data_IF_625168329092
#
_entry.id   IF_625168329092
#
_cell.length_a   1.000
_cell.length_b   1.000
_cell.length_c   1.000
_cell.angle_alpha   90.00
_cell.angle_beta   90.00
_cell.angle_gamma   90.00
#
_symmetry.space_group_name_H-M   'P 1'
#
loop_
_entity.id
_entity.type
_entity.pdbx_description
1 polymer ?
#
# COMPACT_ATOMS: atom_id res chain seq x y z
N UNK A 1 -15.88 -44.13 -24.53
CA UNK A 1 -15.97 -43.75 -23.45
C UNK A 1 -14.49 -42.90 -22.72
N UNK A 2 -13.66 -41.94 -23.31
CA UNK A 2 -12.63 -41.28 -22.84
C UNK A 2 -12.93 -39.90 -21.88
N UNK A 3 -13.10 -40.32 -20.59
CA UNK A 3 -13.19 -39.51 -19.96
C UNK A 3 -11.90 -38.42 -19.05
N UNK A 4 -11.42 -37.69 -20.39
CA UNK A 4 -9.90 -37.35 -20.03
C UNK A 4 -10.54 -36.36 -18.67
N UNK A 5 -10.46 -36.12 -17.54
CA UNK A 5 -9.99 -35.57 -16.13
C UNK A 5 -8.94 -34.64 -16.45
N UNK A 6 -9.04 -33.45 -16.79
CA UNK A 6 -7.69 -32.62 -16.74
C UNK A 6 -8.02 -32.21 -15.03
N UNK A 7 -7.39 -32.98 -14.29
CA UNK A 7 -6.73 -32.02 -13.00
C UNK A 7 -5.91 -30.81 -13.44
N UNK A 8 -6.59 -29.51 -13.34
CA UNK A 8 -5.18 -28.72 -13.11
C UNK A 8 -5.74 -27.90 -11.65
N UNK A 9 -5.37 -28.36 -10.43
CA UNK A 9 -5.17 -27.66 -9.23
C UNK A 9 -3.82 -26.91 -9.89
N UNK A 10 -4.35 -25.91 -9.75
CA UNK A 10 -3.27 -24.58 -10.06
C UNK A 10 -3.33 -23.75 -8.29
N UNK A 11 -3.23 -24.66 -7.17
CA UNK A 11 -2.84 -24.69 -5.88
C UNK A 11 -1.63 -23.00 -6.17
N UNK A 12 -2.41 -22.25 -6.48
CA UNK A 12 -1.46 -21.23 -6.17
C UNK A 12 -0.70 -20.56 -4.83
N UNK A 13 0.08 -21.36 -4.81
CA UNK A 13 1.13 -20.81 -3.44
C UNK A 13 1.43 -19.39 -3.73
N UNK A 14 0.75 -18.86 -3.42
CA UNK A 14 0.87 -17.00 -2.79
C UNK A 14 1.65 -17.47 -1.51
N UNK A 15 2.56 -17.45 -2.30
CA UNK A 15 4.05 -17.63 -1.52
C UNK A 15 3.60 -16.49 -0.23
N UNK A 16 2.86 -17.42 1.24
CA UNK A 16 3.26 -16.24 2.12
C UNK A 16 4.57 -15.94 2.84
N UNK A 17 4.51 -14.84 1.75
CA UNK A 17 5.66 -14.09 2.31
C UNK A 17 5.17 -13.55 3.16
N UNK A 18 5.83 -13.47 4.15
CA UNK A 18 4.74 -12.55 5.53
C UNK A 18 4.80 -11.07 4.95
N UNK A 19 3.49 -10.63 4.62
CA UNK A 19 3.87 -8.37 4.20
C UNK A 19 3.93 -7.90 4.98
N UNK A 20 5.68 -7.83 5.25
CA UNK A 20 5.96 -7.26 6.09
C UNK A 20 6.01 -5.56 6.03
N UNK A 21 4.94 -4.91 5.28
CA UNK A 21 4.37 -3.96 4.89
C UNK A 21 3.34 -4.07 4.29
N UNK A 22 2.97 -2.77 4.35
CA UNK A 22 1.51 -2.05 3.89
C UNK A 22 1.58 -1.28 2.66
N UNK A 23 1.18 -1.48 1.68
CA UNK A 23 0.92 -0.40 0.55
C UNK A 23 0.01 0.16 0.44
N UNK A 24 0.83 1.82 0.64
CA UNK A 24 0.35 3.04 0.69
C UNK A 24 0.12 3.99 -0.55
N UNK A 25 -1.37 4.44 -0.33
CA UNK A 25 -1.57 5.40 -1.53
C UNK A 25 -1.61 6.63 -1.13
N UNK A 26 -0.93 7.62 -1.50
CA UNK A 26 -1.30 9.73 -1.19
C UNK A 26 -2.03 9.53 -2.69
N UNK A 27 -3.46 9.80 -2.01
CA UNK A 27 -4.53 10.62 -2.85
C UNK A 27 -4.42 12.00 -2.99
N UNK A 28 -4.66 12.94 -3.30
CA UNK A 28 -4.94 14.20 -3.79
C UNK A 28 -6.21 15.07 -3.45
N UNK A 29 -6.54 15.70 -3.16
CA UNK A 29 -8.13 16.14 -3.01
C UNK A 29 -8.97 15.67 -3.91
N UNK A 30 -9.08 15.60 -5.44
CA UNK A 30 -9.35 14.62 -6.51
C UNK A 30 -9.60 13.71 -6.20
N UNK A 31 -9.15 12.75 -5.05
CA UNK A 31 -8.82 11.23 -5.61
C UNK A 31 -7.88 10.45 -6.18
N UNK A 32 -7.35 11.57 -6.56
CA UNK A 32 -6.54 10.88 -7.69
C UNK A 32 -4.79 10.54 -6.92
N UNK A 33 -4.50 9.21 -7.35
CA UNK A 33 -3.31 8.87 -6.69
C UNK A 33 -2.17 9.42 -7.35
N UNK A 34 -0.77 10.08 -6.04
CA UNK A 34 0.00 11.12 -6.94
C UNK A 34 1.50 10.53 -6.17
N UNK A 35 1.17 9.38 -5.20
CA UNK A 35 2.59 8.56 -4.77
C UNK A 35 1.63 7.61 -4.38
N UNK A 36 2.74 6.46 -4.25
CA UNK A 36 2.85 5.09 -3.75
C UNK A 36 4.10 4.79 -3.25
N UNK A 37 3.74 3.90 -2.30
CA UNK A 37 5.01 3.18 -1.33
C UNK A 37 4.27 2.30 -0.29
N UNK A 38 5.46 1.30 -0.12
CA UNK A 38 5.52 0.40 0.89
C UNK A 38 5.91 0.81 2.24
N UNK A 39 4.66 0.95 3.00
CA UNK A 39 5.78 1.20 4.75
C UNK A 39 5.58 -0.18 5.71
N UNK A 40 6.21 0.01 6.39
CA UNK A 40 7.01 -1.42 6.69
C UNK A 40 6.13 -1.55 7.77
N UNK A 41 5.02 -2.29 8.41
CA UNK A 41 4.66 -2.82 9.51
C UNK A 41 5.09 -2.14 10.76
N UNK A 42 4.51 -1.36 11.89
CA UNK A 42 4.60 -0.70 12.76
C UNK A 42 6.18 0.29 12.68
N UNK A 43 6.08 0.92 11.35
CA UNK A 43 7.16 1.98 11.33
C UNK A 43 6.85 3.13 9.93
N UNK A 44 7.81 3.38 10.00
CA UNK A 44 7.14 4.72 8.85
C UNK A 44 7.81 4.23 7.37
N UNK A 45 7.53 5.06 6.23
CA UNK A 45 8.44 5.31 5.14
C UNK A 45 8.12 6.89 4.50
N UNK A 46 8.87 6.92 3.71
CA UNK A 46 8.51 8.12 3.01
C UNK A 46 7.90 8.22 1.45
N UNK A 47 6.88 8.75 1.47
CA UNK A 47 5.88 8.53 0.36
C UNK A 47 5.98 9.58 -0.77
N UNK A 48 6.95 9.49 -1.92
CA UNK A 48 7.07 10.62 -2.95
C UNK A 48 5.33 11.39 -3.38
N UNK A 49 4.98 12.52 -3.72
CA UNK A 49 3.82 12.61 -4.13
C UNK A 49 4.90 13.57 -5.46
N UNK A 50 4.63 13.01 -6.57
CA UNK A 50 4.99 13.21 -8.20
C UNK A 50 4.69 14.97 -8.45
N UNK A 51 3.41 14.86 -7.96
CA UNK A 51 2.44 16.67 -8.54
C UNK A 51 3.40 17.29 -7.55
N UNK A 52 3.49 17.23 -6.35
CA UNK A 52 4.15 18.58 -5.75
C UNK A 52 5.54 18.11 -5.50
N UNK A 53 6.17 17.40 -5.67
CA UNK A 53 7.77 17.32 -5.81
C UNK A 53 7.99 17.12 -4.25
N UNK A 54 7.30 16.46 -3.62
CA UNK A 54 7.27 16.66 -1.80
C UNK A 54 7.30 15.16 -1.81
N UNK A 55 7.82 15.09 -0.52
CA UNK A 55 7.97 13.57 0.20
C UNK A 55 7.20 13.43 1.44
N UNK A 56 6.56 12.83 1.63
CA UNK A 56 5.35 12.61 2.80
C UNK A 56 5.74 11.38 3.89
N UNK A 57 5.93 11.61 4.83
CA UNK A 57 6.39 10.72 6.09
C UNK A 57 4.79 9.73 6.20
N UNK A 58 4.82 8.40 6.10
CA UNK A 58 3.55 7.78 6.35
C UNK A 58 4.16 6.68 7.61
N UNK A 59 2.85 6.44 8.17
CA UNK A 59 3.11 5.22 9.41
C UNK A 59 2.46 4.46 9.25
N UNK A 60 2.65 3.09 9.51
CA UNK A 60 1.77 2.07 9.44
C UNK A 60 1.68 1.56 10.41
N UNK A 61 0.73 0.73 10.96
CA UNK A 61 0.88 0.03 12.24
C UNK A 61 0.69 -1.70 12.05
N UNK A 62 0.40 -2.42 12.74
CA UNK A 62 0.60 -3.93 12.34
C UNK A 62 -0.95 -4.64 11.84
N UNK A 63 -1.95 -3.78 11.59
CA UNK A 63 -3.04 -3.95 10.61
C UNK A 63 -3.12 -3.04 9.25
N UNK A 64 -2.13 -2.37 9.56
CA UNK A 64 -2.00 -1.10 8.02
C UNK A 64 -3.01 -0.67 7.77
N UNK A 65 -3.66 -0.02 8.99
CA UNK A 65 -3.79 1.44 9.85
C UNK A 65 -2.34 2.31 9.43
N UNK A 66 -2.88 3.16 8.15
CA UNK A 66 -1.97 4.14 7.68
C UNK A 66 -2.46 5.74 8.15
N UNK A 67 -1.39 6.60 8.77
CA UNK A 67 -1.44 7.82 8.95
C UNK A 67 -0.23 8.76 8.74
N UNK A 68 -0.27 10.02 8.61
CA UNK A 68 0.49 10.75 8.24
C UNK A 68 1.79 11.12 9.56
N UNK A 69 2.91 11.38 9.53
CA UNK A 69 3.91 11.66 10.14
C UNK A 69 3.46 13.28 10.90
N UNK A 70 3.45 12.85 12.37
CA UNK A 70 3.31 14.17 13.29
C UNK A 70 3.72 15.47 12.73
N UNK A 71 4.96 15.38 11.96
CA UNK A 71 5.62 16.36 11.73
C UNK A 71 5.77 16.89 10.86
N UNK A 72 4.51 16.97 9.81
CA UNK A 72 4.36 17.73 8.11
C UNK A 72 3.20 18.15 8.46
N UNK A 73 3.19 19.30 7.40
CA UNK A 73 1.78 19.64 6.93
C UNK A 73 1.34 19.51 5.60
N UNK A 74 -0.10 18.57 5.60
CA UNK A 74 -0.96 17.89 4.92
C UNK A 74 -1.05 18.68 4.05
N UNK A 75 -1.09 18.91 2.96
CA UNK A 75 -2.12 19.72 1.84
C UNK A 75 -3.49 19.84 2.03
N UNK A 76 -4.83 20.23 1.92
CA UNK A 76 -5.97 20.46 2.32
C UNK A 76 -6.92 19.37 1.32
N UNK A 77 -7.79 18.50 2.10
CA UNK A 77 -7.81 17.09 0.85
C UNK A 77 -7.33 16.01 0.52
N UNK A 78 -6.20 15.68 1.24
CA UNK A 78 -5.19 14.88 1.12
C UNK A 78 -5.56 13.71 2.33
N UNK A 79 -5.58 12.15 1.30
CA UNK A 79 -6.25 11.37 2.15
C UNK A 79 -4.51 10.05 1.95
N UNK A 80 -4.85 8.88 2.79
CA UNK A 80 -4.41 7.78 2.55
C UNK A 80 -5.17 6.64 2.34
N UNK A 81 -5.06 5.50 1.60
CA UNK A 81 -5.15 4.39 1.26
C UNK A 81 -4.47 3.11 1.56
N UNK A 82 -4.81 2.30 1.93
CA UNK A 82 -4.46 1.34 1.97
C UNK A 82 -4.99 0.53 0.57
N UNK A 83 -3.91 -0.06 0.05
CA UNK A 83 -3.94 -0.62 -1.26
C UNK A 83 -3.29 -2.25 -1.54
N UNK A 84 -3.63 -2.81 -0.17
CA UNK A 84 -2.67 -3.90 -0.03
C UNK A 84 -1.29 -4.56 1.33
N UNK A 85 -1.16 -5.35 0.82
CA UNK A 85 0.15 -5.75 1.62
C UNK A 85 1.23 -5.16 0.77
N UNK A 86 2.77 -5.34 1.07
CA UNK A 86 3.59 -5.55 0.65
C UNK A 86 4.79 -6.12 1.67
#
# INVERSE_FOLDING_TARGET
MKITAAIYLITGYISLAAAAGCQAELLNINQAVVGTGCVQMNYYANIYDSTRRAGYTVNANSNCGLSFGNIQVIPDGYSLRQAGYC
#
